data_IF_338815512640
#
_entry.id   IF_338815512640
#
_cell.length_a   1.000
_cell.length_b   1.000
_cell.length_c   1.000
_cell.angle_alpha   90.00
_cell.angle_beta   90.00
_cell.angle_gamma   90.00
#
_symmetry.space_group_name_H-M   'P 1'
#
loop_
_entity.id
_entity.type
_entity.pdbx_description
1 polymer ?
#
# COMPACT_ATOMS: atom_id res chain seq x y z
N UNK A 1 10.86 0.64 27.68
CA UNK A 1 10.87 0.86 26.23
C UNK A 1 9.63 1.51 25.91
N UNK A 2 8.86 2.13 25.38
CA UNK A 2 7.80 3.02 25.29
C UNK A 2 6.85 2.48 23.59
N UNK A 3 7.07 1.22 23.30
CA UNK A 3 6.76 0.60 22.58
C UNK A 3 5.25 -0.65 23.00
N UNK A 4 4.08 -0.22 22.25
CA UNK A 4 2.74 -0.70 22.89
C UNK A 4 2.06 -1.38 21.31
N UNK A 5 1.37 -2.70 21.78
CA UNK A 5 0.74 -2.80 20.37
C UNK A 5 -0.47 -1.66 20.32
N UNK A 6 -0.91 -1.69 19.00
CA UNK A 6 -1.96 -0.84 18.26
C UNK A 6 -3.28 -1.67 18.41
N UNK A 7 -4.39 -0.92 19.19
CA UNK A 7 -5.71 -1.92 18.76
C UNK A 7 -6.19 -2.09 17.00
N UNK A 8 -7.39 -2.67 17.18
CA UNK A 8 -7.69 -2.34 15.49
C UNK A 8 -8.25 -0.96 14.83
N UNK A 9 -8.99 -0.24 15.59
CA UNK A 9 -8.92 1.30 15.27
C UNK A 9 -7.92 2.00 15.00
N UNK A 10 -6.84 1.87 15.93
CA UNK A 10 -5.86 2.34 15.11
C UNK A 10 -5.33 2.00 13.95
N UNK A 11 -5.00 0.56 14.09
CA UNK A 11 -4.61 -0.21 12.79
C UNK A 11 -5.00 0.61 11.71
N UNK A 12 -6.47 0.65 11.53
CA UNK A 12 -6.87 0.94 10.47
C UNK A 12 -7.43 2.39 10.08
N UNK A 13 -7.12 3.39 11.33
CA UNK A 13 -6.89 4.39 11.17
C UNK A 13 -5.47 4.73 10.39
N UNK A 14 -3.96 4.39 10.75
CA UNK A 14 -3.30 3.96 9.81
C UNK A 14 -3.24 4.14 8.56
N UNK A 15 -3.67 2.94 8.26
CA UNK A 15 -4.10 2.54 6.97
C UNK A 15 -5.14 2.93 6.06
N UNK A 16 -5.86 4.35 6.60
CA UNK A 16 -7.02 4.90 6.00
C UNK A 16 -5.53 6.49 5.64
N UNK A 17 -4.61 7.01 6.10
CA UNK A 17 -4.17 8.06 6.70
C UNK A 17 -2.85 8.19 5.91
N UNK A 18 -2.35 7.05 5.70
CA UNK A 18 -1.13 6.94 5.13
C UNK A 18 -1.37 6.61 3.86
N UNK A 19 -0.04 6.96 2.89
CA UNK A 19 -0.33 6.79 1.18
C UNK A 19 0.62 5.71 0.66
N UNK A 20 1.44 5.59 1.58
CA UNK A 20 2.83 4.49 0.94
C UNK A 20 2.84 3.04 1.72
N UNK A 21 2.33 1.71 0.71
CA UNK A 21 2.58 0.85 1.17
C UNK A 21 3.75 -0.43 0.53
N UNK A 22 4.84 -0.76 1.37
CA UNK A 22 5.94 -1.87 0.96
C UNK A 22 5.31 -2.98 0.92
N UNK A 23 5.44 -3.49 -0.10
CA UNK A 23 4.71 -4.93 -0.12
C UNK A 23 5.89 -6.20 -0.83
N UNK A 24 5.98 -6.88 -0.09
CA UNK A 24 7.22 -8.07 -0.51
C UNK A 24 6.47 -9.43 -0.50
N UNK A 25 6.89 -9.43 -2.43
CA UNK A 25 6.57 -9.99 -3.20
C UNK A 25 7.15 -12.21 -2.87
N UNK A 26 6.87 -12.98 -2.80
CA UNK A 26 7.61 -14.32 -2.71
C UNK A 26 7.75 -14.76 -4.21
N UNK A 27 9.22 -14.71 -4.37
CA UNK A 27 9.68 -15.02 -5.33
C UNK A 27 10.98 -15.76 -5.50
N UNK A 28 10.11 -17.49 -5.94
CA UNK A 28 11.25 -18.57 -5.72
C UNK A 28 12.18 -18.52 -4.72
N UNK A 29 11.70 -17.85 -3.44
CA UNK A 29 12.47 -18.48 -2.34
C UNK A 29 12.58 -17.01 -1.56
N UNK A 30 12.95 -15.90 -2.43
CA UNK A 30 13.80 -14.76 -2.23
C UNK A 30 12.01 -13.39 -2.37
N UNK A 31 12.07 -12.55 -1.66
CA UNK A 31 11.40 -11.39 -1.52
C UNK A 31 11.41 -10.76 -2.94
N UNK A 32 10.68 -10.12 -3.35
CA UNK A 32 10.76 -9.17 -4.38
C UNK A 32 9.81 -7.85 -3.56
N UNK A 33 10.58 -6.97 -2.73
CA UNK A 33 10.18 -6.05 -1.94
C UNK A 33 10.73 -4.17 -2.49
N UNK A 34 8.96 -3.79 -2.72
CA UNK A 34 8.75 -2.48 -3.34
C UNK A 34 7.85 -1.55 -2.34
N UNK A 35 7.71 -0.29 -2.66
CA UNK A 35 6.86 0.46 -2.32
C UNK A 35 6.28 0.84 -3.40
N UNK A 36 4.39 1.12 -2.88
CA UNK A 36 3.89 1.95 -3.54
C UNK A 36 3.00 2.45 -2.67
N UNK A 37 2.19 3.61 -3.96
CA UNK A 37 0.98 4.30 -3.42
C UNK A 37 -0.13 3.50 -3.67
N UNK A 38 -1.22 3.83 -2.38
CA UNK A 38 -2.28 3.04 -2.22
C UNK A 38 -3.63 4.05 -1.68
N UNK A 39 -4.71 3.74 -1.88
CA UNK A 39 -5.55 4.18 -0.95
C UNK A 39 -6.43 2.59 -0.08
N UNK A 40 -6.71 2.95 1.00
CA UNK A 40 -7.99 1.54 1.72
C UNK A 40 -9.08 2.15 1.70
N UNK A 41 -9.53 1.45 0.82
CA UNK A 41 -10.99 0.79 0.40
C UNK A 41 -11.65 -0.46 0.27
N UNK A 42 -12.52 -0.43 1.41
CA UNK A 42 -13.73 -1.70 1.47
C UNK A 42 -12.76 -3.02 2.25
N UNK A 43 -11.91 -2.75 3.18
CA UNK A 43 -11.23 -4.06 3.68
C UNK A 43 -9.94 -4.19 2.97
N UNK A 44 -9.24 -2.91 1.70
CA UNK A 44 -8.37 -3.56 1.04
C UNK A 44 -7.49 -2.42 0.45
N UNK A 45 -6.14 -2.71 0.56
CA UNK A 45 -5.30 -1.96 -0.11
C UNK A 45 -4.94 -1.84 -1.62
N UNK A 46 -5.56 -0.74 -2.06
CA UNK A 46 -5.59 -0.51 -3.56
C UNK A 46 -4.49 0.15 -4.42
N UNK A 47 -3.80 0.09 -5.48
CA UNK A 47 -2.82 0.33 -5.93
C UNK A 47 -3.04 0.33 -7.37
N UNK A 48 -2.58 1.01 -8.17
CA UNK A 48 -2.07 1.31 -9.52
C UNK A 48 -0.42 0.65 -9.85
N UNK A 49 -0.37 -0.17 -10.97
CA UNK A 49 1.02 -0.22 -11.20
C UNK A 49 0.85 -0.87 -12.67
N UNK A 50 1.73 -1.35 -13.55
CA UNK A 50 2.19 -1.55 -14.81
C UNK A 50 2.37 -2.55 -15.07
N UNK A 51 1.66 -3.73 -15.80
CA UNK A 51 2.10 -4.48 -16.33
C UNK A 51 3.19 -5.38 -16.35
N UNK A 52 3.64 -6.13 -15.29
CA UNK A 52 4.89 -6.31 -15.10
C UNK A 52 5.78 -7.29 -13.77
N UNK A 53 6.81 -7.34 -13.49
CA UNK A 53 7.01 -8.29 -12.29
C UNK A 53 6.35 -8.39 -11.50
N UNK A 54 5.69 -7.32 -10.73
CA UNK A 54 4.69 -7.47 -9.54
C UNK A 54 3.58 -8.35 -9.75
N UNK A 55 3.14 -8.05 -11.38
CA UNK A 55 1.51 -8.37 -11.42
C UNK A 55 2.20 -10.35 -12.06
N UNK A 56 3.33 -10.18 -12.53
CA UNK A 56 3.19 -12.01 -13.08
C UNK A 56 3.80 -12.62 -11.75
N UNK A 57 4.03 -12.04 -10.10
CA UNK A 57 4.25 -12.94 -9.55
C UNK A 57 3.07 -13.01 -8.72
N UNK A 58 2.55 -11.80 -8.62
CA UNK A 58 0.23 -11.88 -7.92
C UNK A 58 -0.08 -12.96 -8.79
N UNK A 59 -0.26 -13.48 -10.46
CA UNK A 59 -0.71 -14.40 -10.84
C UNK A 59 -0.22 -15.42 -10.19
N UNK A 60 1.01 -15.93 -9.82
CA UNK A 60 1.78 -16.98 -9.38
C UNK A 60 1.61 -17.30 -8.37
N UNK A 61 1.61 -16.41 -7.40
CA UNK A 61 0.88 -16.58 -6.03
C UNK A 61 1.09 -15.31 -5.44
N UNK A 62 -0.59 -15.40 -5.05
CA UNK A 62 -1.26 -13.99 -4.34
C UNK A 62 -0.45 -13.52 -2.95
N UNK A 63 0.06 -14.91 -2.05
CA UNK A 63 0.43 -14.31 -0.66
C UNK A 63 1.53 -13.43 -0.89
N UNK A 64 1.12 -12.17 0.11
CA UNK A 64 2.01 -11.22 0.43
C UNK A 64 2.34 -10.90 1.52
N UNK A 65 3.32 -10.15 2.05
CA UNK A 65 3.26 -9.47 3.11
C UNK A 65 4.00 -7.71 2.66
N UNK A 66 2.90 -7.03 3.94
CA UNK A 66 2.95 -5.58 3.82
C UNK A 66 3.31 -4.97 5.12
N UNK A 67 3.67 -3.74 4.72
CA UNK A 67 4.13 -2.47 6.11
C UNK A 67 3.80 -0.92 5.61
N UNK A 68 2.63 -0.29 6.51
CA UNK A 68 2.33 0.52 6.68
C UNK A 68 2.96 1.30 7.46
N UNK A 69 3.78 2.58 7.68
CA UNK A 69 4.19 3.54 8.71
C UNK A 69 3.88 4.75 8.86
N UNK A 70 4.22 5.65 9.89
CA UNK A 70 3.76 7.17 10.22
C UNK A 70 4.78 7.63 9.81
N UNK A 71 6.74 7.24 9.51
CA UNK A 71 7.60 7.66 9.88
C UNK A 71 7.86 8.85 8.75
N UNK A 72 7.04 8.74 7.89
CA UNK A 72 7.08 10.24 6.81
C UNK A 72 6.98 11.46 7.40
N UNK A 73 5.81 11.05 8.57
CA UNK A 73 5.25 12.38 8.98
C UNK A 73 5.47 12.65 10.57
N UNK A 74 6.10 11.35 10.90
CA UNK A 74 6.86 11.66 12.86
C UNK A 74 8.11 11.02 13.09
N UNK A 75 8.96 11.02 11.97
CA UNK A 75 10.04 10.67 12.26
C UNK A 75 10.83 9.56 12.38
N UNK A 76 12.42 9.14 12.86
CA UNK A 76 12.64 7.92 13.05
C UNK A 76 12.46 7.65 14.47
N UNK A 77 12.39 8.40 15.15
CA UNK A 77 12.13 8.21 17.00
C UNK A 77 10.86 8.19 17.55
N UNK A 78 9.88 8.94 16.80
CA UNK A 78 8.13 8.33 17.28
C UNK A 78 7.45 7.90 15.88
N UNK A 79 7.20 6.65 15.81
CA UNK A 79 6.16 5.91 14.43
C UNK A 79 5.59 5.22 15.41
N UNK A 80 4.23 4.97 14.54
CA UNK A 80 3.49 3.68 14.59
C UNK A 80 3.36 2.40 12.93
N UNK A 81 3.57 1.50 13.24
CA UNK A 81 3.62 0.62 12.19
C UNK A 81 2.62 -0.15 12.18
N UNK A 82 2.04 -0.91 10.79
CA UNK A 82 1.35 -2.05 10.79
C UNK A 82 1.86 -2.87 9.62
N UNK A 83 2.17 -4.11 10.45
CA UNK A 83 2.83 -5.13 9.47
C UNK A 83 1.58 -6.31 9.33
N UNK A 84 1.50 -6.97 7.90
CA UNK A 84 0.61 -7.70 7.65
C UNK A 84 0.62 -9.01 6.98
N UNK A 85 -0.07 -9.65 6.62
CA UNK A 85 0.45 -10.78 5.82
C UNK A 85 -1.54 -10.79 4.97
N UNK A 86 -1.56 -10.58 3.77
CA UNK A 86 -2.80 -10.83 2.90
C UNK A 86 -2.63 -11.37 1.63
N UNK A 87 -3.63 -11.48 0.93
CA UNK A 87 -3.61 -12.20 -0.84
C UNK A 87 -3.92 -10.61 -1.39
N UNK A 88 -2.91 -11.04 -2.56
CA UNK A 88 -2.78 -9.61 -3.95
C UNK A 88 -3.58 -10.52 -4.50
N UNK A 89 -4.20 -9.79 -5.24
CA UNK A 89 -5.02 -10.06 -6.34
C UNK A 89 -4.88 -8.64 -7.46
N UNK A 90 -5.03 -9.31 -8.54
CA UNK A 90 -5.19 -8.11 -9.92
C UNK A 90 -7.22 -7.99 -9.99
N UNK A 91 -7.35 -6.96 -9.91
CA UNK A 91 -8.82 -6.67 -9.85
C UNK A 91 -9.09 -6.30 -11.75
N UNK A 92 -10.07 -7.17 -12.22
CA UNK A 92 -10.39 -7.06 -13.38
C UNK A 92 -11.74 -6.70 -13.62
N UNK A 93 -12.72 -7.15 -12.51
CA UNK A 93 -14.16 -6.36 -12.54
C UNK A 93 -14.40 -4.73 -12.71
N UNK A 94 -15.14 -4.43 -13.77
CA UNK A 94 -14.92 -2.94 -14.56
C UNK A 94 -15.82 -2.04 -13.32
N UNK A 95 -16.77 -3.04 -12.11
CA UNK A 95 -17.18 -2.58 -11.64
C UNK A 95 -16.61 -1.82 -10.04
N UNK A 96 -15.86 -2.84 -9.68
CA UNK A 96 -14.73 -2.38 -8.38
C UNK A 96 -13.78 -1.43 -9.34
N UNK A 97 -13.22 -1.24 -10.62
CA UNK A 97 -12.38 -0.65 -11.24
C UNK A 97 -13.12 0.81 -10.56
N UNK A 98 -14.37 0.97 -10.77
CA UNK A 98 -14.93 2.59 -11.46
C UNK A 98 -15.00 2.84 -9.88
N UNK A 99 -15.34 2.32 -8.96
CA UNK A 99 -15.83 2.65 -7.29
C UNK A 99 -14.24 3.36 -6.70
N UNK A 100 -12.40 2.61 -7.33
CA UNK A 100 -11.89 2.37 -6.71
C UNK A 100 -10.86 3.63 -7.57
N UNK A 101 -10.86 3.83 -8.74
CA UNK A 101 -10.42 4.94 -9.25
C UNK A 101 -10.53 6.18 -9.11
N UNK A 102 -11.80 6.99 -9.22
CA UNK A 102 -12.09 7.91 -8.45
C UNK A 102 -11.10 8.44 -7.21
N UNK A 103 -10.67 7.50 -5.87
CA UNK A 103 -9.92 7.32 -5.06
C UNK A 103 -8.71 7.38 -5.29
N UNK A 104 -8.26 6.60 -6.21
CA UNK A 104 -6.56 7.04 -7.03
C UNK A 104 -6.58 8.06 -7.65
N UNK A 105 -7.80 8.92 -8.02
CA UNK A 105 -7.26 10.38 -8.66
C UNK A 105 -7.30 11.22 -8.32
N UNK A 106 -7.89 11.27 -6.92
CA UNK A 106 -7.68 12.23 -5.62
C UNK A 106 -6.27 12.16 -4.99
N UNK A 107 -5.76 10.77 -4.69
CA UNK A 107 -4.35 10.39 -4.71
C UNK A 107 -3.34 11.95 -6.03
N UNK A 108 -3.58 11.07 -6.88
CA UNK A 108 -2.84 11.61 -8.12
C UNK A 108 -2.81 13.07 -7.74
N UNK A 109 -3.92 13.52 -7.77
CA UNK A 109 -4.39 14.91 -7.98
C UNK A 109 -3.28 15.58 -6.14
N UNK A 110 -3.02 14.85 -5.22
CA UNK A 110 -1.67 15.19 -4.57
C UNK A 110 -0.16 14.92 -4.75
N UNK A 111 0.05 14.80 -5.87
CA UNK A 111 1.33 14.60 -6.47
C UNK A 111 1.54 15.67 -6.97
N UNK A 112 3.19 16.20 -6.31
CA UNK A 112 3.61 17.08 -7.71
C UNK A 112 4.11 17.65 -8.76
N UNK A 113 3.66 18.72 -9.06
CA UNK A 113 3.53 18.63 -11.05
C UNK A 113 4.74 18.09 -11.42
N UNK A 114 5.74 17.47 -11.09
CA UNK A 114 6.58 17.23 -11.94
C UNK A 114 6.30 15.63 -12.10
N UNK A 115 5.62 14.71 -10.82
CA UNK A 115 5.21 13.37 -10.79
C UNK A 115 3.65 13.51 -11.53
N UNK A 116 2.98 14.35 -11.79
CA UNK A 116 2.05 14.22 -12.71
C UNK A 116 2.14 14.53 -13.82
N UNK A 117 2.95 15.02 -14.59
CA UNK A 117 3.60 15.15 -15.56
C UNK A 117 4.49 13.82 -16.55
N UNK A 118 4.72 13.34 -15.40
CA UNK A 118 5.76 12.27 -15.84
C UNK A 118 4.57 10.79 -15.95
N UNK A 119 3.48 10.85 -15.56
CA UNK A 119 2.28 9.93 -15.14
C UNK A 119 1.56 10.05 -16.46
N UNK A 120 0.71 11.18 -16.46
CA UNK A 120 0.44 11.61 -18.21
C UNK A 120 1.10 11.41 -19.35
N UNK A 121 2.76 11.61 -19.20
CA UNK A 121 3.26 11.54 -20.12
C UNK A 121 3.70 9.71 -20.92
N UNK A 122 3.31 8.78 -19.38
CA UNK A 122 3.38 7.05 -19.87
C UNK A 122 1.85 6.91 -20.13
N UNK A 123 1.12 7.81 -19.95
CA UNK A 123 -0.34 7.16 -20.25
C UNK A 123 -0.60 7.02 -21.80
N UNK A 124 -1.45 5.73 -22.03
CA UNK A 124 -1.28 5.03 -23.34
C UNK A 124 -0.16 4.33 -23.72
N UNK A 125 0.91 4.26 -23.36
CA UNK A 125 2.74 3.65 -23.28
C UNK A 125 2.31 2.34 -22.62
N UNK A 126 1.88 2.64 -21.29
CA UNK A 126 1.51 1.53 -20.47
C UNK A 126 0.53 0.70 -20.02
N UNK A 127 0.29 -0.39 -19.91
CA UNK A 127 -0.97 -1.14 -19.57
C UNK A 127 -0.88 -0.61 -17.99
N UNK A 128 -1.70 -0.02 -17.05
CA UNK A 128 -1.98 -0.36 -15.84
C UNK A 128 -3.25 -0.87 -15.72
N UNK A 129 -2.66 -1.57 -14.23
CA UNK A 129 -3.45 -2.67 -13.46
C UNK A 129 -3.55 -2.07 -12.16
N UNK A 130 -5.09 -2.47 -11.87
CA UNK A 130 -5.32 -2.54 -10.35
C UNK A 130 -4.91 -3.76 -9.37
N UNK A 131 -4.38 -3.47 -8.24
CA UNK A 131 -3.61 -4.72 -7.45
C UNK A 131 -4.44 -4.24 -6.19
N UNK A 132 -4.61 -5.36 -5.54
CA UNK A 132 -5.84 -4.71 -4.49
C UNK A 132 -4.96 -5.96 -2.98
N UNK A 133 -4.52 -5.56 -2.29
CA UNK A 133 -4.05 -6.41 -1.26
C UNK A 133 -5.13 -6.52 -0.11
N UNK A 134 -5.61 -7.70 0.15
CA UNK A 134 -6.72 -8.05 1.21
C UNK A 134 -6.26 -9.02 2.29
N UNK A 135 -6.01 -7.87 3.68
CA UNK A 135 -4.89 -8.37 4.70
C UNK A 135 -5.81 -9.77 5.29
N UNK A 136 -5.01 -10.85 5.69
CA UNK A 136 -4.97 -11.83 6.21
C UNK A 136 -5.21 -11.39 7.39
N UNK A 137 -4.11 -11.16 8.29
CA UNK A 137 -3.49 -10.88 9.76
C UNK A 137 -3.12 -9.34 9.64
N UNK A 138 -3.06 -8.73 10.68
CA UNK A 138 -2.48 -7.40 10.92
C UNK A 138 -2.12 -7.49 12.59
N UNK A 139 -0.64 -6.46 12.93
CA UNK A 139 -0.13 -6.50 13.93
C UNK A 139 0.14 -4.76 13.70
N UNK A 140 -0.10 -4.02 14.66
CA UNK A 140 0.60 -3.00 15.12
C UNK A 140 1.00 -2.46 15.83
N UNK A 141 2.32 -1.95 15.96
CA UNK A 141 3.01 -1.00 17.12
C UNK A 141 3.37 0.08 17.25
N UNK A 142 3.26 0.56 18.09
CA UNK A 142 3.90 2.28 18.34
C UNK A 142 4.77 2.25 18.85
N UNK A 143 5.81 3.53 18.84
CA UNK A 143 6.98 3.53 19.55
C UNK A 143 6.96 5.12 19.50
N UNK A 144 7.08 5.56 20.73
CA UNK A 144 6.70 6.86 21.14
C UNK A 144 7.94 7.34 22.05
N UNK A 145 8.81 8.55 21.65
CA UNK A 145 9.89 9.19 22.15
C UNK A 145 9.35 9.61 23.64
N UNK A 146 9.79 9.64 24.96
CA UNK A 146 9.58 9.49 26.39
C UNK A 146 9.17 11.37 26.31
N UNK A 147 8.60 11.52 26.76
CA UNK A 147 8.63 13.08 27.13
C UNK A 147 9.46 13.74 27.63
N UNK A 148 10.89 14.66 26.93
CA UNK A 148 11.97 15.06 28.14
C UNK A 148 11.72 15.78 29.20
#
# INVERSE_FOLDING_TARGET
MPARDLNRAEIIGILEQQRVVRIAFPDNGESYLVPLGYVWHDGGLCCVTSEGRKVQLVRKDGRVSFQVDTSAETGPHSWKSVTGQGVAEIVEDPAQIARVFPLLMVRFSEMPGWARAEFAAKQGKQQYVLLRVIPVKMNGRSYEEPAG
#
